data_IF_953107550652
#
_entry.id   IF_953107550652
#
_cell.length_a   1.000
_cell.length_b   1.000
_cell.length_c   1.000
_cell.angle_alpha   90.00
_cell.angle_beta   90.00
_cell.angle_gamma   90.00
#
_symmetry.space_group_name_H-M   'P 1'
#
loop_
_entity.id
_entity.type
_entity.pdbx_description
1 polymer ?
#
# COMPACT_ATOMS: atom_id res chain seq x y z
N UNK A 1 -10.91 8.74 9.47
CA UNK A 1 -10.77 7.32 9.39
C UNK A 1 -10.69 6.59 8.24
N UNK A 2 -9.59 6.19 7.96
CA UNK A 2 -9.67 5.11 6.66
C UNK A 2 -9.95 3.43 6.78
N UNK A 3 -11.03 2.91 6.49
CA UNK A 3 -11.23 1.58 7.10
C UNK A 3 -11.31 0.69 5.73
N UNK A 4 -9.89 -0.29 5.98
CA UNK A 4 -9.42 -1.10 5.33
C UNK A 4 -10.55 -2.70 5.04
N UNK A 5 -11.22 -2.56 4.33
CA UNK A 5 -11.90 -4.53 4.10
C UNK A 5 -10.92 -5.52 3.45
N UNK A 6 -11.52 -6.15 3.78
CA UNK A 6 -10.82 -8.07 2.97
C UNK A 6 -11.17 -7.68 1.64
N UNK A 7 -10.13 -7.79 0.74
CA UNK A 7 -10.88 -7.97 -0.79
C UNK A 7 -10.68 -6.48 -1.50
N UNK A 8 -10.51 -5.40 -0.57
CA UNK A 8 -9.86 -3.60 -1.15
C UNK A 8 -8.52 -3.93 -1.77
N UNK A 9 -8.48 -3.06 -2.93
CA UNK A 9 -7.05 -2.69 -3.54
C UNK A 9 -6.67 -1.47 -2.88
N UNK A 10 -5.42 -1.46 -2.54
CA UNK A 10 -4.00 -0.72 -1.85
C UNK A 10 -3.23 -0.22 -2.38
N UNK A 11 -2.37 1.10 -2.35
CA UNK A 11 -0.84 1.25 -3.24
C UNK A 11 -0.31 1.66 -1.67
N UNK A 12 0.93 0.73 -1.96
CA UNK A 12 1.70 0.65 -0.88
C UNK A 12 3.03 1.69 -1.30
N UNK A 13 3.00 2.59 -0.25
CA UNK A 13 3.60 3.65 0.30
C UNK A 13 5.43 3.21 0.51
N UNK A 14 6.12 3.31 0.09
CA UNK A 14 7.78 2.87 0.83
C UNK A 14 8.03 4.16 1.19
N UNK A 15 7.76 4.47 2.62
CA UNK A 15 8.58 5.66 2.77
C UNK A 15 9.89 5.10 3.31
N UNK A 16 10.83 3.54 3.06
CA UNK A 16 11.94 3.77 4.17
C UNK A 16 13.17 4.06 2.91
N UNK A 17 13.09 4.57 1.70
CA UNK A 17 14.17 4.73 0.47
C UNK A 17 14.66 5.86 1.07
N UNK A 18 15.98 5.72 0.92
CA UNK A 18 16.91 6.82 1.45
C UNK A 18 16.79 7.64 0.25
N UNK A 19 16.97 9.06 0.62
CA UNK A 19 17.07 10.43 -0.24
C UNK A 19 18.19 10.34 -0.85
N UNK A 20 18.10 9.83 -2.28
CA UNK A 20 18.86 9.80 -3.75
C UNK A 20 19.05 11.35 -3.92
N UNK A 21 20.15 11.91 -3.33
CA UNK A 21 20.41 13.49 -4.62
C UNK A 21 19.80 13.75 -5.35
N UNK A 22 19.22 13.25 -6.65
CA UNK A 22 19.47 13.21 -8.08
C UNK A 22 18.03 13.02 -8.69
N UNK A 23 16.78 12.36 -7.72
CA UNK A 23 15.40 12.04 -9.02
C UNK A 23 14.13 11.22 -7.43
N UNK A 24 13.84 11.99 -7.07
CA UNK A 24 12.51 11.50 -6.49
C UNK A 24 11.44 10.69 -6.99
N UNK A 25 11.95 9.13 -7.32
CA UNK A 25 11.17 8.30 -8.02
C UNK A 25 9.82 8.08 -6.84
N UNK A 26 8.68 8.51 -7.81
CA UNK A 26 7.30 8.30 -7.08
C UNK A 26 7.54 6.98 -6.16
N UNK A 27 6.77 7.02 -5.05
CA UNK A 27 7.51 5.66 -4.02
C UNK A 27 6.18 4.78 -3.28
N UNK A 28 5.60 4.48 -5.04
CA UNK A 28 4.38 4.06 -4.64
C UNK A 28 4.45 2.19 -4.99
N UNK A 29 4.66 1.28 -4.80
CA UNK A 29 4.68 0.02 -5.33
C UNK A 29 2.86 -0.34 -5.32
N UNK A 30 3.30 -1.04 -6.17
CA UNK A 30 1.67 -1.22 -6.64
C UNK A 30 -0.27 -1.72 -6.38
N UNK A 31 -0.73 -2.14 -7.44
CA UNK A 31 -1.94 -2.23 -6.68
C UNK A 31 -1.99 -3.49 -5.99
N UNK A 32 -2.07 -3.83 -4.93
CA UNK A 32 -2.19 -4.75 -3.78
C UNK A 32 -3.51 -5.15 -3.53
N UNK A 33 -3.84 -6.49 -2.91
CA UNK A 33 -5.40 -6.84 -2.42
C UNK A 33 -5.14 -7.13 -0.93
N UNK A 34 -6.02 -6.35 -0.37
CA UNK A 34 -5.96 -6.62 1.57
C UNK A 34 -6.57 -8.47 1.27
N UNK A 35 -5.48 -9.29 2.23
CA UNK A 35 -6.06 -10.21 2.65
C UNK A 35 -7.02 -10.08 4.05
N UNK A 36 -6.10 -9.68 5.08
CA UNK A 36 -6.69 -9.58 6.32
C UNK A 36 -6.49 -7.64 6.66
N UNK A 37 -7.39 -7.63 7.35
CA UNK A 37 -6.49 -6.28 8.40
C UNK A 37 -6.49 -6.62 9.98
N UNK A 38 -5.05 -6.24 10.49
CA UNK A 38 -5.01 -6.75 11.77
C UNK A 38 -5.41 -5.41 12.65
N UNK A 39 -6.08 -5.58 14.15
CA UNK A 39 -6.43 -4.64 14.94
C UNK A 39 -5.47 -3.86 15.66
N UNK A 40 -4.44 -3.79 15.28
CA UNK A 40 -3.05 -3.50 15.42
C UNK A 40 -2.70 -2.24 14.53
N UNK A 41 -2.72 -1.68 13.69
CA UNK A 41 -2.88 -0.94 12.54
C UNK A 41 -1.90 -2.07 11.32
N UNK A 42 -1.78 -2.87 11.39
CA UNK A 42 -1.43 -4.03 10.19
C UNK A 42 -2.15 -4.54 9.22
N UNK A 43 -2.25 -4.48 8.16
CA UNK A 43 -2.52 -5.43 7.15
C UNK A 43 -2.18 -6.19 6.44
N UNK A 44 -2.65 -7.10 6.27
CA UNK A 44 -1.88 -8.41 4.95
C UNK A 44 -2.14 -8.29 3.56
N UNK A 45 -1.72 -8.20 2.76
CA UNK A 45 -0.91 -7.85 1.39
C UNK A 45 -1.16 -9.32 0.48
N UNK A 46 -2.02 -9.34 -0.37
CA UNK A 46 -1.55 -10.35 -1.28
C UNK A 46 -0.62 -9.90 -2.02
N UNK A 47 0.28 -10.80 -2.54
CA UNK A 47 1.48 -10.43 -3.71
C UNK A 47 1.43 -11.18 -4.62
N UNK A 48 1.93 -11.03 -5.62
CA UNK A 48 1.55 -11.05 -6.82
C UNK A 48 2.55 -13.00 -7.33
N UNK A 49 4.15 -12.46 -6.25
CA UNK A 49 4.24 -14.01 -6.15
C UNK A 49 3.87 -15.05 -5.46
N UNK A 50 2.36 -14.82 -5.20
CA UNK A 50 1.88 -16.18 -3.74
C UNK A 50 2.04 -15.96 -2.66
N UNK A 51 2.61 -14.94 -2.35
CA UNK A 51 3.16 -14.91 -0.78
C UNK A 51 2.36 -13.89 -0.22
N UNK A 52 2.00 -13.73 1.14
CA UNK A 52 1.44 -13.06 1.66
C UNK A 52 2.42 -11.58 2.62
N UNK A 53 2.47 -10.21 2.46
CA UNK A 53 3.37 -9.41 3.24
C UNK A 53 2.31 -8.67 4.00
N UNK A 54 3.04 -8.20 5.19
CA UNK A 54 2.44 -7.58 6.19
C UNK A 54 2.70 -6.02 6.39
N UNK A 55 2.30 -5.25 6.06
CA UNK A 55 2.52 -3.89 6.27
C UNK A 55 1.73 -3.12 7.08
N UNK A 56 2.43 -1.87 7.63
CA UNK A 56 1.33 -1.00 8.98
C UNK A 56 0.32 -0.26 7.61
N UNK A 57 -0.63 0.02 8.49
CA UNK A 57 -1.60 0.44 8.37
C UNK A 57 -1.49 2.22 7.52
N UNK A 58 -0.23 2.80 7.86
CA UNK A 58 0.29 3.74 7.68
C UNK A 58 0.75 3.88 6.45
N UNK A 59 1.53 2.94 6.33
CA UNK A 59 2.15 2.99 4.74
C UNK A 59 0.72 2.26 3.46
N UNK A 60 -0.24 2.47 3.77
CA UNK A 60 -1.26 2.10 3.36
C UNK A 60 -2.05 2.79 2.86
N UNK A 61 -2.33 2.80 1.61
CA UNK A 61 -3.45 3.82 0.67
C UNK A 61 -4.21 3.38 -0.36
N UNK A 62 -5.77 2.99 0.20
CA UNK A 62 -6.83 2.57 -0.57
C UNK A 62 -7.29 3.56 -1.91
N UNK A 63 -6.98 3.13 -2.72
CA UNK A 63 -7.32 3.58 -4.12
C UNK A 63 -8.64 4.54 -3.97
N UNK A 64 -9.23 5.61 -4.52
CA UNK A 64 -10.14 6.00 -4.44
C UNK A 64 -10.78 5.48 -5.94
N UNK A 65 -12.15 5.09 -5.79
CA UNK A 65 -11.91 4.79 -7.61
C UNK A 65 -11.99 5.73 -8.58
N UNK A 66 -12.06 7.29 -7.62
CA UNK A 66 -12.28 8.16 -8.48
C UNK A 66 -11.20 9.11 -8.83
N UNK A 67 -10.22 9.01 -8.34
CA UNK A 67 -8.56 9.50 -8.85
C UNK A 67 -7.55 9.00 -9.91
N UNK A 68 -7.55 9.18 -11.27
CA UNK A 68 -6.73 8.38 -11.75
C UNK A 68 -5.07 8.84 -11.60
N UNK A 69 -4.41 8.62 -11.18
CA UNK A 69 -2.44 8.50 -10.74
C UNK A 69 -2.23 9.52 -10.34
N UNK A 70 -1.23 9.84 -9.52
CA UNK A 70 -0.46 10.82 -9.27
C UNK A 70 0.79 10.33 -10.27
N UNK A 71 0.94 10.93 -10.98
CA UNK A 71 2.34 11.37 -12.07
C UNK A 71 3.07 11.71 -11.59
#
# INVERSE_FOLDING_TARGET
>A
KREFKEGDQVLLYNSKLKIFPGKLKSRWSGPFKVKEVRPYGAIVLWSTDGRNFTVPEEDAVSTPLSDPTPA
#
